data_IF_734853972431
#
_entry.id   IF_734853972431
#
_cell.length_a   1.000
_cell.length_b   1.000
_cell.length_c   1.000
_cell.angle_alpha   90.00
_cell.angle_beta   90.00
_cell.angle_gamma   90.00
#
_symmetry.space_group_name_H-M   'P 1'
#
loop_
_entity.id
_entity.type
_entity.pdbx_description
1 polymer ?
#
# COMPACT_ATOMS: atom_id res chain seq x y z
N UNK A 1 -14.96 -7.19 -4.01
CA UNK A 1 -15.35 -7.98 -3.06
C UNK A 1 -14.27 -8.96 -2.12
N UNK A 2 -14.69 -8.98 -0.83
CA UNK A 2 -13.78 -9.56 -0.40
C UNK A 2 -12.63 -10.99 -0.81
N UNK A 3 -11.55 -10.22 -0.94
CA UNK A 3 -10.37 -11.02 -1.86
C UNK A 3 -10.38 -10.88 -3.71
N UNK A 4 -11.24 -9.55 -3.79
CA UNK A 4 -10.87 -9.31 -5.22
C UNK A 4 -9.65 -8.13 -5.03
N UNK A 5 -8.73 -8.78 -5.69
CA UNK A 5 -7.78 -7.18 -6.13
C UNK A 5 -8.17 -5.72 -7.02
N UNK A 6 -7.69 -5.03 -6.78
CA UNK A 6 -8.07 -3.58 -7.07
C UNK A 6 -8.09 -3.62 -8.55
N UNK A 7 -6.85 -4.57 -9.33
CA UNK A 7 -6.24 -4.30 -10.80
C UNK A 7 -7.43 -5.37 -11.40
N UNK A 8 -7.97 -5.93 -10.44
CA UNK A 8 -9.17 -6.55 -11.20
C UNK A 8 -10.37 -6.38 -11.43
N UNK A 9 -10.44 -5.12 -11.32
CA UNK A 9 -11.79 -4.50 -11.35
C UNK A 9 -12.04 -3.78 -12.45
N UNK A 10 -13.41 -3.87 -13.07
CA UNK A 10 -12.85 -2.69 -14.20
C UNK A 10 -13.50 -1.30 -14.57
N UNK A 11 -13.18 -0.87 -12.90
CA UNK A 11 -13.11 0.92 -13.23
C UNK A 11 -11.62 0.83 -13.05
N UNK A 12 -10.33 -0.04 -13.18
CA UNK A 12 -9.14 -0.01 -12.99
C UNK A 12 -8.60 0.63 -14.01
N UNK A 13 -7.73 1.56 -14.89
CA UNK A 13 -7.46 2.17 -15.55
C UNK A 13 -6.52 1.07 -16.72
N UNK A 14 -6.63 0.64 -17.91
CA UNK A 14 -5.75 0.10 -18.36
C UNK A 14 -4.00 0.32 -18.65
N UNK A 15 -4.01 1.79 -18.29
CA UNK A 15 -2.78 2.10 -18.15
C UNK A 15 -1.70 1.92 -17.22
N UNK A 16 -2.39 1.76 -16.04
CA UNK A 16 -1.62 1.73 -14.77
C UNK A 16 -1.58 -0.46 -14.70
N UNK A 17 -2.23 -1.02 -15.29
CA UNK A 17 -2.37 -2.47 -15.13
C UNK A 17 -1.20 -3.10 -15.31
N UNK A 18 -0.65 -3.23 -16.28
CA UNK A 18 1.21 -3.75 -15.87
C UNK A 18 1.87 -3.18 -15.26
N UNK A 19 1.49 -1.79 -14.51
CA UNK A 19 2.42 -1.48 -13.53
C UNK A 19 1.75 -2.04 -12.51
N UNK A 20 0.74 -2.57 -11.91
CA UNK A 20 -0.41 -3.17 -10.54
C UNK A 20 0.23 -4.40 -11.08
N UNK A 21 0.09 -5.12 -11.76
CA UNK A 21 0.63 -6.32 -12.16
C UNK A 21 2.00 -6.74 -11.63
N UNK A 22 3.20 -5.82 -12.15
CA UNK A 22 4.79 -5.65 -11.65
C UNK A 22 4.41 -6.14 -10.33
N UNK A 23 3.79 -5.01 -9.54
CA UNK A 23 3.84 -4.83 -8.45
C UNK A 23 3.64 -5.87 -7.47
N UNK A 24 2.29 -6.78 -8.07
CA UNK A 24 2.33 -7.41 -7.50
C UNK A 24 2.95 -8.95 -7.58
N UNK A 25 3.89 -9.08 -8.98
CA UNK A 25 4.86 -10.01 -9.15
C UNK A 25 5.54 -10.09 -7.96
N UNK A 26 6.25 -8.19 -7.78
CA UNK A 26 6.99 -7.94 -7.15
C UNK A 26 7.12 -8.36 -5.25
N UNK A 27 5.58 -8.80 -4.68
CA UNK A 27 5.41 -8.65 -3.56
C UNK A 27 5.23 -10.61 -3.29
N UNK A 28 4.56 -10.91 -4.56
CA UNK A 28 4.66 -12.87 -4.57
C UNK A 28 6.50 -13.16 -4.43
N UNK A 29 7.44 -12.69 -5.14
CA UNK A 29 8.64 -13.22 -4.66
C UNK A 29 8.82 -12.71 -3.58
N UNK A 30 8.73 -11.35 -2.71
CA UNK A 30 9.50 -11.07 -1.32
C UNK A 30 8.75 -11.92 -0.03
N UNK A 31 7.29 -11.97 -0.40
CA UNK A 31 6.32 -12.83 0.61
C UNK A 31 7.08 -13.89 0.59
N UNK A 32 7.91 -14.98 -0.32
CA UNK A 32 8.40 -16.07 -0.09
C UNK A 32 9.56 -16.19 0.92
N UNK A 33 10.01 -15.12 1.04
CA UNK A 33 11.43 -14.97 1.77
C UNK A 33 11.36 -14.75 2.86
N UNK A 34 12.23 -16.05 3.88
CA UNK A 34 12.36 -16.67 4.83
C UNK A 34 13.49 -16.15 5.90
N UNK A 35 14.38 -15.69 4.87
CA UNK A 35 15.66 -14.97 5.26
C UNK A 35 16.42 -13.66 5.60
N UNK A 36 15.39 -12.68 5.68
CA UNK A 36 15.12 -11.51 5.56
C UNK A 36 13.42 -10.98 6.28
N UNK A 37 13.79 -9.74 7.01
CA UNK A 37 12.74 -9.24 8.08
C UNK A 37 12.21 -8.31 6.63
N UNK A 38 11.25 -8.77 6.38
CA UNK A 38 10.43 -7.68 5.11
C UNK A 38 9.22 -7.15 5.37
N UNK A 39 9.06 -5.74 4.65
CA UNK A 39 7.52 -5.26 4.98
C UNK A 39 7.30 -5.09 3.48
N UNK A 40 5.90 -4.91 3.22
CA UNK A 40 5.90 -4.64 1.86
C UNK A 40 5.19 -3.77 1.97
N UNK A 41 4.79 -2.29 2.00
CA UNK A 41 4.44 -1.45 2.29
C UNK A 41 4.15 -0.72 0.57
N UNK A 42 2.18 -1.01 0.84
CA UNK A 42 1.71 -0.52 -0.20
C UNK A 42 1.43 0.92 -0.14
N UNK A 43 0.96 1.95 -1.01
CA UNK A 43 0.52 3.34 -1.14
C UNK A 43 -1.33 3.02 -1.17
N UNK A 44 -2.43 4.12 -1.07
CA UNK A 44 -3.55 4.39 -1.15
C UNK A 44 -3.47 4.28 -2.80
N UNK A 45 -5.23 3.77 -2.98
CA UNK A 45 -5.27 3.99 -4.74
C UNK A 45 -4.64 4.97 -5.29
N UNK A 46 -4.50 5.96 -4.84
CA UNK A 46 -4.21 7.72 -4.90
C UNK A 46 -3.11 7.39 -4.21
N UNK A 47 -2.23 8.14 -4.88
CA UNK A 47 -0.63 8.95 -4.28
C UNK A 47 -0.03 10.00 -4.85
N UNK A 48 -0.44 11.26 -4.92
CA UNK A 48 -0.03 12.36 -5.47
C UNK A 48 0.49 13.37 -4.12
N UNK A 49 1.41 14.37 -4.53
CA UNK A 49 1.94 15.90 -4.06
C UNK A 49 1.03 15.63 -3.02
N UNK A 50 1.49 16.70 -1.68
CA UNK A 50 0.30 17.16 -0.97
C UNK A 50 0.74 17.33 0.37
N UNK A 51 0.02 17.49 1.27
CA UNK A 51 0.35 18.11 2.85
C UNK A 51 1.30 17.16 3.49
N UNK A 52 1.81 17.40 4.28
CA UNK A 52 2.78 16.15 5.32
C UNK A 52 2.07 16.83 6.69
N UNK A 53 1.25 15.92 7.08
CA UNK A 53 -0.17 15.71 8.31
C UNK A 53 0.96 14.87 9.35
N UNK A 54 1.50 14.03 8.74
CA UNK A 54 2.00 12.74 9.71
C UNK A 54 0.91 11.65 10.58
N UNK A 55 -0.70 12.29 10.14
CA UNK A 55 -1.68 11.43 10.18
C UNK A 55 -2.29 10.07 9.11
N UNK A 56 -1.96 9.35 9.61
CA UNK A 56 -2.46 8.46 8.36
C UNK A 56 -2.81 7.35 8.93
N UNK A 57 -3.74 6.22 8.23
CA UNK A 57 -3.75 4.77 9.15
C UNK A 57 -3.21 3.63 7.91
N UNK A 58 -3.05 2.15 9.02
CA UNK A 58 -2.60 1.01 8.45
C UNK A 58 -3.79 0.63 8.40
N UNK A 59 -3.44 -0.75 7.79
CA UNK A 59 -4.14 -2.08 7.09
C UNK A 59 -3.66 -3.48 7.01
N UNK A 60 -3.16 -4.32 7.46
CA UNK A 60 -2.58 -5.64 6.73
C UNK A 60 -3.33 -6.34 5.54
N UNK A 61 -2.89 -6.39 4.53
CA UNK A 61 -3.56 -7.13 3.78
C UNK A 61 -4.71 -6.27 2.57
N UNK A 62 -5.10 -5.25 3.16
CA UNK A 62 -6.07 -4.73 2.52
C UNK A 62 -5.59 -3.09 2.24
N UNK A 63 -6.34 -2.66 1.26
CA UNK A 63 -6.17 -1.43 1.13
C UNK A 63 -7.17 -0.29 1.76
N UNK A 64 -6.35 0.85 2.42
CA UNK A 64 -6.92 1.67 3.60
C UNK A 64 -7.75 2.84 2.39
N UNK A 65 -9.24 2.57 3.15
CA UNK A 65 -10.37 3.96 2.76
C UNK A 65 -11.19 4.59 3.38
N UNK A 66 -11.19 6.00 3.27
CA UNK A 66 -12.27 6.80 4.31
C UNK A 66 -13.86 6.54 4.37
N UNK A 67 -14.44 7.11 4.62
CA UNK A 67 -15.62 7.31 4.97
C UNK A 67 -16.41 6.38 3.48
N UNK A 68 -15.87 7.38 2.66
CA UNK A 68 -16.55 7.64 1.85
C UNK A 68 -15.90 6.44 0.38
N UNK A 69 -15.29 5.49 0.63
CA UNK A 69 -15.26 4.87 0.13
C UNK A 69 -13.65 4.95 -0.96
N UNK A 70 -13.32 6.29 -0.62
CA UNK A 70 -12.12 7.09 -1.72
C UNK A 70 -10.84 6.24 -0.89
N UNK A 71 -9.62 5.98 -1.59
CA UNK A 71 -8.26 5.88 -0.72
C UNK A 71 -7.30 6.60 -1.64
N UNK A 72 -6.62 7.39 -0.62
CA UNK A 72 -5.60 8.30 -1.09
C UNK A 72 -5.02 8.55 0.28
N UNK A 73 -3.57 9.04 -0.19
CA UNK A 73 -2.05 9.57 0.82
C UNK A 73 -1.52 10.50 0.15
N UNK A 74 -1.05 11.12 0.51
CA UNK A 74 -0.34 12.26 0.26
C UNK A 74 1.21 11.66 0.01
N UNK A 75 2.00 11.96 -1.23
CA UNK A 75 3.58 11.54 -1.25
C UNK A 75 4.58 11.81 -0.08
N UNK A 76 3.76 12.42 0.85
CA UNK A 76 4.80 13.41 2.24
C UNK A 76 4.33 12.29 3.18
N UNK A 77 3.18 11.56 3.61
CA UNK A 77 2.63 11.29 4.26
C UNK A 77 2.85 9.38 4.47
N UNK A 78 2.83 9.18 3.27
CA UNK A 78 3.48 7.96 2.58
C UNK A 78 4.98 7.43 2.80
N UNK A 79 5.87 8.86 2.46
CA UNK A 79 6.93 8.95 3.27
C UNK A 79 7.36 9.03 4.48
N UNK A 80 6.31 9.42 5.42
CA UNK A 80 6.05 9.30 6.62
C UNK A 80 5.99 7.61 7.53
N UNK A 81 4.90 7.40 7.03
CA UNK A 81 4.40 5.88 7.36
C UNK A 81 6.10 5.04 6.85
N UNK A 82 6.53 5.22 5.70
CA UNK A 82 7.70 4.10 5.40
C UNK A 82 8.67 4.55 6.64
N UNK A 83 9.09 5.52 6.84
CA UNK A 83 9.73 6.12 8.10
C UNK A 83 9.89 5.33 9.43
N UNK A 84 8.04 5.39 10.21
CA UNK A 84 7.93 4.92 11.34
C UNK A 84 8.14 3.33 10.96
N UNK A 85 7.56 2.99 10.00
CA UNK A 85 7.71 1.48 9.60
C UNK A 85 9.13 1.21 9.66
N UNK A 86 10.57 1.55 9.25
CA UNK A 86 11.71 1.65 9.00
C UNK A 86 12.16 1.81 10.81
N UNK A 87 11.76 2.51 11.50
CA UNK A 87 11.95 2.89 12.86
C UNK A 87 11.65 2.00 14.03
N UNK A 88 10.50 1.44 13.69
CA UNK A 88 9.33 0.63 15.09
C UNK A 88 9.60 -0.43 14.21
N UNK A 89 9.58 -1.16 13.26
CA UNK A 89 9.82 -2.48 12.53
C UNK A 89 8.27 -3.20 13.21
N UNK A 90 6.97 -3.38 13.13
CA UNK A 90 5.53 -3.75 13.37
C UNK A 90 5.04 -4.12 12.26
N UNK A 91 5.37 -4.22 11.41
CA UNK A 91 4.76 -4.91 10.37
C UNK A 91 6.11 -6.09 9.32
N UNK A 92 6.28 -7.15 10.21
CA UNK A 92 7.36 -7.73 9.68
C UNK A 92 6.63 -8.54 9.19
N UNK A 93 7.27 -9.28 8.25
CA UNK A 93 6.95 -10.44 7.11
C UNK A 93 4.83 -10.01 6.60
N UNK A 94 4.76 -8.64 6.42
CA UNK A 94 3.25 -8.41 6.22
C UNK A 94 3.51 -7.27 5.51
N UNK A 95 2.05 -7.58 4.37
CA UNK A 95 1.50 -6.14 3.66
C UNK A 95 0.84 -5.38 4.13
N UNK A 96 1.36 -4.23 4.09
CA UNK A 96 0.92 -3.22 4.73
C UNK A 96 0.59 -2.28 3.98
N UNK A 97 -0.70 -1.79 3.57
CA UNK A 97 -1.70 -0.88 3.11
C UNK A 97 -1.57 0.76 3.78
N UNK A 98 -1.45 1.81 3.27
CA UNK A 98 -1.33 2.86 3.91
C UNK A 98 -2.13 4.11 3.58
N UNK A 99 -3.17 4.54 4.10
CA UNK A 99 -4.05 5.39 3.99
C UNK A 99 -4.60 6.68 4.48
N UNK A 100 -5.33 7.74 4.35
CA UNK A 100 -6.38 8.37 5.67
C UNK A 100 -7.44 7.94 5.34
#
# INVERSE_FOLDING_TARGET
>A
APGTRLVETEEFPDEWRSLAEAAIDAFEVVREADDVEWTYLAPAALIEPGDRTGEYRTAEGELVTDEDGESYVSMEDFAVALADELEEGNAIHTYLGVGY
#
